data_IF_136044354116
#
_entry.id   IF_136044354116
#
_cell.length_a   1.000
_cell.length_b   1.000
_cell.length_c   1.000
_cell.angle_alpha   90.00
_cell.angle_beta   90.00
_cell.angle_gamma   90.00
#
_symmetry.space_group_name_H-M   'P 1'
#
loop_
_entity.id
_entity.type
_entity.pdbx_description
1 polymer ?
#
# COMPACT_ATOMS: atom_id res chain seq x y z
N UNK A 1 -10.43 24.80 0.93
CA UNK A 1 -9.63 23.60 0.76
C UNK A 1 -9.50 22.59 -0.60
N UNK A 2 -8.37 22.30 -0.06
CA UNK A 2 -7.44 21.50 -0.88
C UNK A 2 -8.66 20.25 -1.39
N UNK A 3 -9.02 19.78 -2.54
CA UNK A 3 -9.86 18.64 -3.68
C UNK A 3 -8.92 17.69 -3.20
N UNK A 4 -10.31 16.37 -2.72
CA UNK A 4 -9.35 15.42 -2.56
C UNK A 4 -8.76 14.01 -3.72
N UNK A 5 -7.81 14.08 -3.99
CA UNK A 5 -7.24 13.35 -4.87
C UNK A 5 -7.55 11.74 -5.30
N UNK A 6 -7.98 11.37 -4.00
CA UNK A 6 -8.60 9.70 -4.10
C UNK A 6 -10.26 10.31 -3.10
N UNK A 7 -11.55 10.09 -3.56
CA UNK A 7 -12.21 9.72 -3.06
C UNK A 7 -13.16 8.33 -2.96
N UNK A 8 -13.67 7.88 -1.51
CA UNK A 8 -14.26 6.51 -1.63
C UNK A 8 -16.03 7.03 -0.75
N UNK A 9 -16.84 6.45 -1.30
CA UNK A 9 -18.39 7.04 -0.57
C UNK A 9 -18.77 5.41 -0.95
N UNK A 10 -19.02 5.26 0.63
CA UNK A 10 -19.94 3.59 0.90
C UNK A 10 -19.76 2.86 -0.05
N UNK A 11 -18.43 2.60 0.04
CA UNK A 11 -17.98 1.16 -0.62
C UNK A 11 -17.84 0.00 0.47
N UNK A 12 -18.38 -0.69 -0.10
CA UNK A 12 -18.63 -2.56 -0.37
C UNK A 12 -17.91 -3.16 -1.16
N UNK A 13 -17.64 -4.32 -0.55
CA UNK A 13 -16.73 -5.49 -1.17
C UNK A 13 -17.71 -6.83 -0.36
N UNK A 14 -18.15 -7.67 -1.25
CA UNK A 14 -18.29 -9.07 -0.67
C UNK A 14 -17.53 -10.70 -1.69
N UNK A 15 -17.53 -11.00 -1.21
CA UNK A 15 -16.59 -12.75 -1.68
C UNK A 15 -17.44 -13.69 -0.91
N UNK A 16 -18.21 -13.89 -2.10
CA UNK A 16 -19.49 -14.70 -1.48
C UNK A 16 -20.68 -14.55 -0.91
N UNK A 17 -20.33 -15.29 0.49
CA UNK A 17 -21.37 -14.72 1.70
C UNK A 17 -20.19 -13.85 2.56
N UNK A 18 -19.05 -13.64 2.22
CA UNK A 18 -18.32 -12.69 3.47
C UNK A 18 -18.44 -11.56 2.34
N UNK A 19 -18.68 -10.32 3.45
CA UNK A 19 -18.56 -9.02 3.56
C UNK A 19 -17.12 -8.73 4.00
N UNK A 20 -16.10 -8.09 3.18
CA UNK A 20 -15.22 -7.98 3.42
C UNK A 20 -15.07 -6.01 3.58
N UNK A 21 -15.31 -5.75 2.77
CA UNK A 21 -15.61 -4.01 3.13
C UNK A 21 -17.03 -3.71 3.30
N UNK A 22 -16.99 -2.44 4.62
CA UNK A 22 -18.91 -2.74 4.68
C UNK A 22 -18.73 -1.29 4.60
N UNK A 23 -19.09 -0.42 3.63
CA UNK A 23 -19.31 0.86 3.41
C UNK A 23 -18.80 1.49 4.54
N UNK A 24 -17.53 1.69 3.70
CA UNK A 24 -16.43 2.81 3.92
C UNK A 24 -16.39 3.98 3.60
N UNK A 25 -16.13 5.39 3.71
CA UNK A 25 -15.69 6.64 3.00
C UNK A 25 -14.47 7.02 3.46
N UNK A 26 -13.93 7.63 2.92
CA UNK A 26 -12.62 8.04 2.66
C UNK A 26 -12.37 9.20 1.72
N UNK A 27 -11.33 9.81 2.53
CA UNK A 27 -10.96 11.01 1.36
C UNK A 27 -9.54 11.49 1.49
N UNK A 28 -8.75 10.94 0.73
CA UNK A 28 -6.99 11.11 0.36
C UNK A 28 -6.74 12.48 -0.32
N UNK A 29 -5.95 12.95 0.57
CA UNK A 29 -5.65 14.75 -0.11
C UNK A 29 -3.97 14.36 -1.10
N UNK A 30 -4.05 15.49 -2.07
CA UNK A 30 -2.61 15.63 -2.51
C UNK A 30 -1.49 15.35 -1.39
N UNK A 31 -0.18 14.75 -1.84
CA UNK A 31 1.00 15.01 -1.47
C UNK A 31 0.85 14.99 -0.34
N UNK A 32 -0.11 13.70 0.41
CA UNK A 32 0.04 13.20 2.52
C UNK A 32 0.31 11.98 2.05
N UNK A 33 1.33 11.43 2.80
CA UNK A 33 1.11 9.64 3.03
C UNK A 33 -0.19 9.72 4.42
N UNK A 34 -0.94 8.92 3.38
CA UNK A 34 -2.09 8.11 4.47
C UNK A 34 -2.04 6.74 4.92
N UNK A 35 -1.53 6.44 6.27
CA UNK A 35 -0.99 5.29 6.78
C UNK A 35 -2.70 4.43 6.82
N UNK A 36 -2.81 3.24 5.97
CA UNK A 36 -4.24 2.55 6.27
C UNK A 36 -3.87 1.11 7.47
N UNK A 37 -3.57 1.47 8.48
CA UNK A 37 -3.49 0.40 9.73
C UNK A 37 -4.65 -0.37 10.03
N UNK A 38 -4.14 -1.58 10.52
CA UNK A 38 -5.32 -2.98 10.58
C UNK A 38 -4.53 -4.25 10.54
N UNK A 39 -5.48 -5.16 11.01
CA UNK A 39 -5.07 -6.52 11.31
C UNK A 39 -5.07 -7.06 10.12
N UNK A 40 -4.21 -8.36 9.55
CA UNK A 40 -4.43 -9.18 8.56
C UNK A 40 -5.82 -9.58 8.66
N UNK A 41 -6.08 -9.56 6.97
CA UNK A 41 -7.60 -9.63 6.79
C UNK A 41 -8.97 -8.34 7.13
N UNK A 42 -8.69 -7.42 7.37
CA UNK A 42 -9.79 -6.44 7.99
C UNK A 42 -9.86 -5.91 6.11
N UNK A 43 -9.18 -6.00 5.05
CA UNK A 43 -9.59 -5.57 4.04
C UNK A 43 -8.63 -4.54 3.26
N UNK A 44 -7.68 -4.13 4.00
CA UNK A 44 -6.34 -3.61 3.21
C UNK A 44 -5.98 -3.28 1.96
N UNK A 45 -5.74 -4.62 1.58
CA UNK A 45 -5.20 -5.18 0.37
C UNK A 45 -6.54 -4.68 -0.82
N UNK A 46 -7.66 -5.08 -0.20
CA UNK A 46 -8.46 -5.00 -1.06
C UNK A 46 -8.94 -3.65 -1.55
N UNK A 47 -9.14 -2.91 -0.13
CA UNK A 47 -9.22 -1.50 -0.60
C UNK A 47 -8.14 -0.75 -1.54
N UNK A 48 -6.70 -0.89 -2.10
CA UNK A 48 -6.01 -1.03 -2.45
C UNK A 48 -6.23 -1.18 -3.90
N UNK A 49 -6.69 -2.31 -4.09
CA UNK A 49 -7.22 -3.25 -5.24
C UNK A 49 -8.23 -2.35 -6.18
N UNK A 50 -9.65 -1.67 -5.39
CA UNK A 50 -10.50 -0.83 -5.75
C UNK A 50 -9.27 0.04 -6.10
N UNK A 51 -8.81 1.02 -5.67
CA UNK A 51 -8.24 2.17 -5.56
C UNK A 51 -7.52 2.45 -7.06
N UNK A 52 -6.95 1.17 -7.18
CA UNK A 52 -5.88 0.80 -9.05
C UNK A 52 -6.81 0.27 -10.10
N UNK A 53 -8.36 -0.13 -9.53
CA UNK A 53 -9.40 -0.56 -10.42
C UNK A 53 -9.14 -2.10 -10.73
N UNK A 54 -8.46 -3.07 -10.26
CA UNK A 54 -8.24 -4.29 -10.16
C UNK A 54 -9.24 -4.99 -9.78
N UNK A 55 -10.18 -5.11 -9.17
CA UNK A 55 -11.37 -5.01 -8.68
C UNK A 55 -12.83 -3.58 -8.42
N UNK A 56 -14.12 -4.60 -8.79
CA UNK A 56 -15.24 -3.57 -9.19
C UNK A 56 -15.94 -3.78 -7.37
N UNK A 57 -16.66 -2.90 -7.10
CA UNK A 57 -17.15 -3.15 -5.66
C UNK A 57 -18.37 -3.42 -5.83
N UNK A 58 -18.85 -4.52 -4.94
CA UNK A 58 -20.00 -4.71 -4.42
C UNK A 58 -20.89 -3.39 -4.83
N UNK A 59 -20.50 -2.32 -4.26
CA UNK A 59 -21.01 -1.31 -3.99
C UNK A 59 -20.75 -0.55 -3.69
N UNK A 60 -21.12 0.88 -3.98
CA UNK A 60 -20.36 2.80 -3.24
C UNK A 60 -19.40 3.20 -5.18
N UNK A 61 -18.81 4.01 -4.85
CA UNK A 61 -17.64 4.66 -5.47
C UNK A 61 -16.27 5.10 -5.76
N UNK A 62 -15.41 4.71 -6.09
CA UNK A 62 -13.99 4.86 -6.02
C UNK A 62 -13.60 5.94 -6.97
N UNK A 63 -13.42 7.41 -6.81
CA UNK A 63 -13.06 8.38 -7.58
C UNK A 63 -11.36 8.65 -7.43
N UNK A 64 -10.64 8.77 -8.41
CA UNK A 64 -9.24 9.01 -8.88
C UNK A 64 -9.09 9.55 -9.41
N UNK A 65 -8.69 11.17 -9.25
CA UNK A 65 -8.34 12.12 -10.21
C UNK A 65 -9.59 12.44 -10.69
N UNK A 66 -10.65 12.46 -10.16
CA UNK A 66 -12.58 12.88 -10.44
C UNK A 66 -12.98 11.59 -11.41
N UNK A 67 -11.85 10.55 -11.18
CA UNK A 67 -12.45 9.15 -12.40
C UNK A 67 -13.10 8.18 -11.39
N UNK A 68 -14.21 7.53 -11.87
CA UNK A 68 -15.04 6.61 -10.98
C UNK A 68 -14.35 5.44 -11.48
N UNK A 69 -13.31 4.32 -10.85
CA UNK A 69 -12.35 3.37 -10.91
C UNK A 69 -13.54 1.80 -11.11
N UNK A 70 -14.54 2.06 -10.52
CA UNK A 70 -15.67 1.37 -10.47
C UNK A 70 -16.37 1.22 -11.72
N UNK A 71 -16.76 2.38 -12.35
CA UNK A 71 -17.27 2.31 -14.27
C UNK A 71 -16.33 2.25 -14.83
N UNK A 72 -14.86 3.30 -15.05
CA UNK A 72 -14.28 3.95 -16.15
C UNK A 72 -13.80 1.99 -16.43
N UNK A 73 -13.71 2.54 -18.43
CA UNK A 73 -12.96 1.42 -19.21
C UNK A 73 -12.21 2.28 -20.40
N UNK A 74 -11.74 1.55 -20.75
CA UNK A 74 -10.79 1.79 -21.88
C UNK A 74 -9.77 2.91 -21.51
N UNK A 75 -9.62 4.20 -22.73
CA UNK A 75 -8.21 5.08 -22.21
C UNK A 75 -8.48 6.14 -21.20
N UNK A 76 -9.65 6.06 -20.52
CA UNK A 76 -10.20 6.89 -19.60
C UNK A 76 -9.18 6.26 -18.34
N UNK A 77 -9.65 4.95 -17.92
CA UNK A 77 -9.25 4.04 -17.04
C UNK A 77 -7.73 3.96 -16.96
N UNK A 78 -6.98 3.62 -18.22
CA UNK A 78 -5.64 3.69 -18.75
C UNK A 78 -5.30 5.04 -18.16
N UNK A 79 -5.68 6.14 -18.27
CA UNK A 79 -5.10 7.49 -18.21
C UNK A 79 -4.84 7.50 -16.57
N UNK A 80 -5.84 7.29 -15.84
CA UNK A 80 -5.53 7.06 -14.28
C UNK A 80 -4.61 5.98 -13.70
N UNK A 81 -4.84 5.37 -14.33
CA UNK A 81 -3.69 3.77 -14.12
C UNK A 81 -2.45 4.38 -14.32
N UNK A 82 -1.91 5.17 -15.50
CA UNK A 82 -0.86 5.10 -15.74
C UNK A 82 -0.01 6.64 -14.36
N UNK A 83 -0.77 7.68 -13.91
CA UNK A 83 -0.57 7.97 -12.73
C UNK A 83 -0.66 7.49 -11.14
N UNK A 84 -0.91 5.80 -11.20
CA UNK A 84 -0.81 5.47 -10.14
C UNK A 84 -0.16 4.18 -10.00
N UNK A 85 0.88 4.34 -8.95
CA UNK A 85 2.39 3.02 -9.12
C UNK A 85 1.98 2.44 -7.83
N UNK A 86 2.35 1.09 -8.46
CA UNK A 86 2.20 -0.29 -6.99
C UNK A 86 2.86 -0.82 -6.50
N UNK A 87 3.05 -1.10 -5.53
CA UNK A 87 4.14 -2.11 -4.65
C UNK A 87 3.09 -3.00 -4.07
N UNK A 88 3.34 -4.09 -4.61
CA UNK A 88 2.66 -5.39 -4.21
C UNK A 88 2.99 -6.05 -3.24
N UNK A 89 2.49 -6.43 -2.28
CA UNK A 89 3.03 -7.26 -0.66
C UNK A 89 4.81 -8.40 -1.14
N UNK A 90 4.29 -8.91 -1.80
CA UNK A 90 5.38 -10.03 -2.65
C UNK A 90 6.39 -8.92 -3.86
N UNK A 91 6.33 -7.76 -3.71
CA UNK A 91 7.53 -7.01 -4.84
C UNK A 91 6.25 -7.35 -6.27
N UNK A 92 6.00 -8.59 -6.55
CA UNK A 92 5.32 -9.21 -7.80
C UNK A 92 6.46 -8.65 -9.11
N UNK A 93 7.44 -9.11 -8.87
CA UNK A 93 8.65 -8.91 -9.86
C UNK A 93 8.20 -10.63 -10.70
N UNK A 94 8.19 -10.31 -12.03
CA UNK A 94 8.30 -10.98 -13.47
C UNK A 94 9.85 -11.98 -12.93
N UNK A 95 10.12 -13.10 -12.92
CA UNK A 95 10.96 -13.90 -12.79
C UNK A 95 11.65 -14.08 -13.74
N UNK A 96 10.78 -14.19 -14.71
CA UNK A 96 11.51 -14.70 -16.66
C UNK A 96 12.46 -13.14 -16.65
N UNK A 97 12.28 -12.22 -16.22
CA UNK A 97 12.92 -10.80 -16.52
C UNK A 97 13.65 -10.48 -15.76
N UNK A 98 15.19 -9.45 -15.80
CA UNK A 98 15.83 -9.17 -14.79
C UNK A 98 15.09 -7.50 -14.70
N UNK A 99 16.15 -7.27 -13.43
CA UNK A 99 16.01 -6.04 -12.58
C UNK A 99 15.58 -5.07 -13.47
N UNK A 100 16.11 -4.88 -14.49
CA UNK A 100 16.01 -3.64 -15.44
C UNK A 100 14.74 -3.50 -16.42
N UNK A 101 14.44 -5.16 -16.83
CA UNK A 101 13.12 -5.40 -17.51
C UNK A 101 11.89 -5.66 -17.14
N UNK A 102 12.44 -5.71 -15.82
CA UNK A 102 10.62 -5.23 -14.65
C UNK A 102 10.75 -3.58 -14.57
N UNK A 103 11.85 -2.67 -14.28
CA UNK A 103 11.88 -1.85 -14.21
C UNK A 103 11.00 -1.28 -15.58
N UNK A 104 11.89 -1.42 -16.74
CA UNK A 104 11.70 -1.00 -18.16
C UNK A 104 10.12 -1.01 -18.32
N UNK A 105 9.94 -2.22 -18.08
CA UNK A 105 8.15 -2.63 -18.91
C UNK A 105 6.90 -1.76 -18.64
N UNK A 106 6.84 -0.80 -17.57
CA UNK A 106 5.87 0.00 -17.42
C UNK A 106 6.15 1.30 -18.58
N UNK A 107 7.00 1.62 -19.12
CA UNK A 107 7.29 2.40 -20.00
C UNK A 107 7.38 1.96 -21.70
N UNK A 108 7.85 1.01 -21.73
CA UNK A 108 7.86 -0.12 -22.63
C UNK A 108 6.04 -0.40 -23.12
N UNK A 109 5.54 -0.67 -22.53
CA UNK A 109 4.01 -1.09 -22.58
C UNK A 109 3.11 0.51 -22.77
N UNK A 110 3.33 1.92 -22.51
CA UNK A 110 2.54 2.61 -22.03
C UNK A 110 3.23 3.80 -22.86
N UNK A 111 4.28 3.71 -23.32
CA UNK A 111 5.00 5.00 -24.08
C UNK A 111 5.59 4.55 -25.60
N UNK A 112 5.88 5.79 -26.17
CA UNK A 112 6.58 5.39 -27.73
C UNK A 112 8.23 6.02 -27.24
N UNK A 113 9.10 6.00 -26.31
CA UNK A 113 9.96 6.43 -26.08
C UNK A 113 11.50 5.78 -26.69
N UNK A 114 12.50 5.88 -27.20
CA UNK A 114 13.26 5.07 -27.62
C UNK A 114 13.74 4.49 -26.77
N UNK A 115 14.31 2.80 -27.36
CA UNK A 115 14.87 1.77 -26.07
C UNK A 115 16.16 2.47 -25.39
N UNK A 116 16.80 3.85 -26.13
CA UNK A 116 18.11 4.44 -25.13
C UNK A 116 17.19 5.10 -23.99
N UNK A 117 16.30 5.96 -24.35
CA UNK A 117 15.42 6.65 -23.53
C UNK A 117 14.98 5.87 -22.12
N UNK A 118 14.39 4.62 -22.52
CA UNK A 118 14.41 3.54 -21.23
C UNK A 118 14.61 2.96 -20.52
N UNK A 119 16.22 3.05 -21.05
CA UNK A 119 17.21 2.52 -20.38
C UNK A 119 17.64 3.45 -19.45
N UNK A 120 18.18 4.65 -19.38
CA UNK A 120 18.25 6.10 -18.95
C UNK A 120 17.32 5.86 -17.71
N UNK A 121 16.00 6.13 -18.24
CA UNK A 121 15.24 6.07 -16.96
C UNK A 121 15.42 4.97 -16.33
N UNK A 122 14.98 3.75 -16.39
CA UNK A 122 15.41 2.48 -16.13
C UNK A 122 16.43 2.21 -14.80
N UNK A 123 17.90 2.97 -15.11
CA UNK A 123 18.85 3.26 -14.63
C UNK A 123 18.66 4.45 -13.52
N UNK A 124 18.32 5.43 -13.45
CA UNK A 124 17.85 6.79 -12.53
C UNK A 124 16.73 5.64 -11.61
N UNK A 125 15.76 5.32 -12.19
CA UNK A 125 14.66 4.35 -11.05
C UNK A 125 15.26 3.76 -10.16
N UNK A 126 16.51 2.64 -10.62
CA UNK A 126 17.18 1.94 -9.78
C UNK A 126 18.25 2.46 -8.86
N UNK A 127 18.56 3.80 -9.13
CA UNK A 127 19.31 4.53 -8.92
C UNK A 127 18.29 5.27 -7.36
N UNK A 128 17.68 5.43 -7.76
CA UNK A 128 16.90 6.72 -6.47
C UNK A 128 16.18 5.48 -5.64
N UNK A 129 16.00 3.88 -5.77
CA UNK A 129 16.23 3.18 -4.78
C UNK A 129 16.99 2.25 -4.06
N UNK A 130 18.37 2.91 -4.63
CA UNK A 130 20.02 2.18 -4.20
C UNK A 130 20.07 0.55 -5.07
N UNK A 131 19.58 0.64 -5.74
CA UNK A 131 20.16 -0.52 -6.72
C UNK A 131 20.57 -0.22 -7.90
N UNK A 132 21.64 0.77 -8.00
CA UNK A 132 22.55 1.20 -9.64
C UNK A 132 23.56 -0.33 -9.31
N UNK A 133 23.33 -0.69 -10.70
CA UNK A 133 24.49 -1.88 -11.22
C UNK A 133 23.86 -2.95 -11.27
N UNK A 134 22.53 -2.98 -10.92
CA UNK A 134 21.99 -4.61 -10.56
C UNK A 134 20.60 -4.85 -11.89
N UNK A 135 21.02 -3.72 -12.61
CA UNK A 135 19.95 -4.14 -14.00
C UNK A 135 19.50 -5.05 -14.83
N UNK A 136 21.19 -6.22 -14.75
CA UNK A 136 21.08 -7.61 -15.41
C UNK A 136 20.71 -8.28 -14.39
N UNK A 137 20.90 -8.53 -13.21
CA UNK A 137 20.38 -9.25 -11.74
C UNK A 137 18.51 -9.89 -12.16
N UNK A 138 18.75 -11.26 -12.04
CA UNK A 138 17.69 -11.58 -12.07
C UNK A 138 16.77 -11.54 -10.50
N UNK A 139 15.42 -11.68 -10.58
CA UNK A 139 14.40 -11.06 -9.19
C UNK A 139 14.93 -12.89 -7.97
N UNK A 140 15.47 -13.78 -8.41
CA UNK A 140 15.81 -14.71 -7.85
C UNK A 140 17.22 -14.61 -7.10
N UNK A 141 17.82 -13.52 -7.01
CA UNK A 141 19.27 -13.28 -6.80
C UNK A 141 19.56 -12.15 -6.15
N UNK A 142 18.65 -11.52 -5.90
CA UNK A 142 17.76 -10.61 -5.02
C UNK A 142 17.24 -10.85 -3.11
N UNK A 143 17.88 -10.39 -2.43
CA UNK A 143 17.74 -10.48 -1.14
C UNK A 143 15.94 -9.71 -1.40
N UNK A 144 15.25 -10.21 0.13
CA UNK A 144 13.58 -9.70 0.42
C UNK A 144 13.46 -8.16 0.04
N UNK A 145 15.00 -7.17 0.67
CA UNK A 145 14.53 -6.03 0.87
C UNK A 145 14.97 -4.89 -0.68
N UNK A 146 15.66 -6.03 -1.35
CA UNK A 146 16.35 -5.56 -2.93
C UNK A 146 14.91 -6.03 -3.57
N UNK A 147 14.27 -6.82 -3.16
CA UNK A 147 13.00 -7.10 -4.02
C UNK A 147 12.10 -6.00 -3.83
N UNK A 148 12.09 -5.81 -3.08
CA UNK A 148 10.62 -4.35 -2.62
C UNK A 148 11.50 -3.36 -3.10
N UNK A 149 12.87 -2.75 -3.18
CA UNK A 149 13.13 -1.58 -3.61
C UNK A 149 12.94 -1.89 -5.23
N UNK A 150 13.32 -2.81 -5.92
CA UNK A 150 13.17 -2.99 -7.20
C UNK A 150 11.67 -2.91 -7.73
N UNK A 151 10.56 -3.51 -6.92
CA UNK A 151 9.19 -3.29 -7.15
C UNK A 151 8.47 -1.60 -7.02
N UNK A 152 9.52 -0.89 -6.23
CA UNK A 152 9.02 -0.04 -5.82
C UNK A 152 9.51 1.03 -6.96
N UNK A 153 11.09 0.68 -7.72
CA UNK A 153 11.38 1.42 -8.89
C UNK A 153 10.38 1.03 -10.00
N UNK A 154 9.72 0.07 -10.39
CA UNK A 154 9.32 -0.45 -11.44
C UNK A 154 7.54 0.46 -11.22
N UNK A 155 7.65 0.85 -9.68
CA UNK A 155 5.84 1.34 -9.48
C UNK A 155 6.43 2.84 -9.92
N UNK A 156 7.53 3.18 -9.35
CA UNK A 156 7.95 5.26 -9.70
C UNK A 156 8.68 4.90 -11.64
N UNK A 157 8.08 3.88 -12.34
CA UNK A 157 8.84 4.27 -13.63
C UNK A 157 8.05 5.48 -14.70
N UNK A 158 6.83 5.63 -14.41
CA UNK A 158 5.76 5.97 -15.13
C UNK A 158 5.60 7.50 -14.40
N UNK A 159 6.54 8.15 -13.57
CA UNK A 159 6.05 9.12 -12.42
C UNK A 159 4.87 9.22 -12.40
N UNK A 160 4.40 8.52 -11.25
CA UNK A 160 2.85 8.67 -10.57
C UNK A 160 2.69 9.61 -9.95
N UNK A 161 1.20 10.12 -9.67
CA UNK A 161 1.25 11.53 -8.91
C UNK A 161 0.70 10.70 -7.53
N UNK A 162 0.16 9.25 -7.60
CA UNK A 162 -0.19 8.21 -6.60
C UNK A 162 1.14 7.33 -6.50
N UNK A 163 1.02 6.81 -5.46
CA UNK A 163 2.23 5.84 -5.09
C UNK A 163 1.31 4.46 -3.98
N UNK A 164 0.94 3.57 -4.60
CA UNK A 164 -0.23 2.56 -3.41
C UNK A 164 1.21 1.60 -2.92
N UNK A 165 1.01 1.42 -1.93
CA UNK A 165 2.00 0.14 -0.91
C UNK A 165 1.25 -0.52 -0.06
N UNK A 166 1.34 -2.02 -0.50
CA UNK A 166 1.16 -2.79 -0.03
C UNK A 166 1.67 -3.94 0.70
N UNK A 167 1.84 -3.42 2.12
CA UNK A 167 2.91 -4.12 3.55
C UNK A 167 4.55 -4.07 2.62
N UNK A 168 4.73 -2.67 2.68
CA UNK A 168 6.01 -2.41 1.82
C UNK A 168 7.27 -3.17 2.84
N UNK A 169 7.12 -2.80 4.31
CA UNK A 169 8.43 -3.59 5.10
C UNK A 169 8.06 -4.76 5.70
N UNK A 170 6.79 -5.53 5.23
CA UNK A 170 6.22 -6.98 5.40
C UNK A 170 7.57 -8.07 5.66
N UNK A 171 7.59 -8.49 6.55
CA UNK A 171 8.67 -10.23 5.90
C UNK A 171 10.05 -9.73 6.02
N UNK A 172 10.49 -8.30 6.19
CA UNK A 172 11.93 -7.83 5.92
C UNK A 172 12.61 -7.93 7.84
N UNK A 173 13.54 -8.26 7.77
CA UNK A 173 14.62 -7.45 8.86
C UNK A 173 14.24 -6.35 9.54
N UNK A 174 14.25 -6.03 10.69
CA UNK A 174 13.52 -4.49 11.39
C UNK A 174 14.68 -3.06 10.54
N UNK A 175 16.09 -3.38 10.17
CA UNK A 175 16.97 -2.80 10.25
C UNK A 175 16.54 -2.31 8.25
N UNK A 176 16.52 -3.50 7.57
CA UNK A 176 16.04 -2.87 6.27
C UNK A 176 14.50 -2.78 6.13
N UNK A 177 13.52 -2.95 6.80
CA UNK A 177 11.99 -2.26 7.28
C UNK A 177 12.43 -1.29 7.34
N UNK A 178 12.96 -0.25 8.07
CA UNK A 178 13.27 1.39 8.55
C UNK A 178 13.91 1.64 7.00
N UNK A 179 14.70 1.18 6.79
CA UNK A 179 15.29 1.50 5.18
C UNK A 179 14.19 1.46 4.13
N UNK A 180 13.13 0.55 4.52
CA UNK A 180 12.35 0.74 2.89
C UNK A 180 11.32 2.02 3.53
N UNK A 181 11.05 2.20 4.76
CA UNK A 181 10.06 3.09 5.37
C UNK A 181 10.55 4.66 5.01
N UNK A 182 12.05 4.85 5.34
CA UNK A 182 13.02 6.35 4.88
C UNK A 182 12.89 6.39 3.73
N UNK A 183 13.03 5.36 2.79
CA UNK A 183 12.90 5.38 1.49
C UNK A 183 11.58 6.13 0.78
N UNK A 184 10.39 5.86 1.30
CA UNK A 184 9.42 6.37 0.93
C UNK A 184 9.07 7.29 1.38
N UNK A 185 9.20 7.68 2.61
CA UNK A 185 9.39 9.36 2.99
C UNK A 185 10.20 10.24 2.38
N UNK A 186 11.26 9.86 2.01
CA UNK A 186 12.31 10.80 1.28
C UNK A 186 11.75 10.99 -0.73
N UNK A 187 10.97 9.49 -1.10
CA UNK A 187 10.12 9.79 -2.17
C UNK A 187 9.09 10.48 -1.91
N UNK A 188 8.09 10.88 -1.42
CA UNK A 188 7.25 11.32 -0.77
C UNK A 188 7.59 13.00 -0.76
N UNK A 189 8.58 13.30 0.29
CA UNK A 189 9.26 14.78 0.36
C UNK A 189 10.07 15.41 -1.15
N UNK A 190 11.14 14.20 -2.02
CA UNK A 190 11.60 14.90 -3.10
C UNK A 190 10.60 14.92 -4.18
N UNK A 191 9.32 14.12 -4.84
CA UNK A 191 8.71 14.46 -5.62
C UNK A 191 7.49 14.78 -5.53
N UNK A 192 7.07 15.25 -3.71
CA UNK A 192 5.48 15.68 -3.93
C UNK A 192 4.61 14.52 -3.93
N UNK A 193 4.51 13.64 -4.16
CA UNK A 193 3.77 12.47 -4.51
C UNK A 193 2.51 12.63 -3.45
N UNK A 194 1.30 12.05 -3.85
CA UNK A 194 0.42 11.05 -2.34
C UNK A 194 0.69 9.52 -2.22
N UNK A 195 0.85 9.39 -1.15
CA UNK A 195 1.25 7.68 -0.92
C UNK A 195 0.36 7.30 0.21
N UNK A 196 -0.20 6.44 -0.54
CA UNK A 196 -0.63 5.07 0.38
C UNK A 196 -0.32 4.19 1.07
N UNK A 197 0.03 3.63 2.27
CA UNK A 197 0.70 2.55 2.69
C UNK A 197 -0.39 1.89 3.28
N UNK A 198 -0.92 0.41 2.93
CA UNK A 198 -1.09 -0.51 4.15
C UNK A 198 -0.31 -1.28 5.16
N UNK A 199 -0.59 -1.51 6.05
CA UNK A 199 0.27 -1.60 7.01
C UNK A 199 -0.66 -2.67 8.66
N UNK A 200 0.60 -3.36 9.12
CA UNK A 200 0.16 -3.87 10.50
C UNK A 200 1.01 -3.54 11.50
N UNK A 201 1.95 -2.89 10.77
CA UNK A 201 3.19 -2.45 11.79
C UNK A 201 3.15 -0.83 11.99
N UNK A 202 3.18 -0.58 13.27
CA UNK A 202 2.91 0.46 13.72
C UNK A 202 4.09 1.58 14.04
N UNK A 203 5.22 0.70 13.55
CA UNK A 203 7.01 1.25 13.91
C UNK A 203 6.52 2.69 12.21
N UNK A 204 6.33 1.90 11.14
CA UNK A 204 6.20 2.37 9.82
C UNK A 204 5.51 3.28 10.28
N UNK A 205 4.26 3.45 11.08
CA UNK A 205 3.19 4.67 10.80
C UNK A 205 4.02 5.74 11.41
N UNK A 206 4.67 5.62 12.43
CA UNK A 206 5.64 6.73 13.28
C UNK A 206 6.27 7.53 12.83
N UNK A 207 7.12 6.43 11.40
CA UNK A 207 8.31 6.75 10.53
C UNK A 207 7.53 7.80 9.20
N UNK A 208 6.07 7.08 8.48
CA UNK A 208 5.89 7.66 6.92
C UNK A 208 4.23 8.45 7.26
N UNK A 209 3.53 8.01 8.19
CA UNK A 209 2.34 9.19 8.03
C UNK A 209 2.55 10.14 8.43
N UNK A 210 1.59 11.47 7.38
CA UNK A 210 0.86 12.41 7.84
C UNK A 210 -0.33 12.15 8.37
N UNK A 211 -1.26 11.23 8.31
CA UNK A 211 -2.96 10.76 8.82
C UNK A 211 -2.66 9.07 9.15
N UNK A 212 -3.50 9.05 9.75
CA UNK A 212 -3.84 7.46 9.52
C UNK A 212 -5.41 6.79 10.03
N UNK A 213 -6.04 6.07 9.53
CA UNK A 213 -6.79 5.33 9.23
C UNK A 213 -6.69 4.05 9.59
N UNK A 214 -7.38 3.80 10.76
CA UNK A 214 -7.79 2.33 11.31
C UNK A 214 -8.93 1.71 10.55
N UNK A 215 -8.39 0.43 10.22
CA UNK A 215 -9.41 -0.22 9.66
C UNK A 215 -9.46 -1.71 10.71
N UNK A 216 -11.10 -1.94 11.00
CA UNK A 216 -11.34 -2.91 11.53
C UNK A 216 -12.83 -3.70 11.76
N UNK A 217 -12.70 -4.93 11.03
CA UNK A 217 -13.38 -5.53 10.32
C UNK A 217 -14.26 -4.72 9.36
N UNK A 218 -13.40 -4.37 8.32
CA UNK A 218 -14.25 -4.06 7.14
C UNK A 218 -14.86 -2.59 7.49
N UNK A 219 -14.37 -1.69 8.46
CA UNK A 219 -14.88 -0.52 8.81
C UNK A 219 -13.46 0.42 8.74
N UNK A 220 -13.51 1.81 8.53
CA UNK A 220 -12.88 2.89 9.80
C UNK A 220 -13.49 2.70 10.76
N UNK A 221 -12.86 2.78 12.39
CA UNK A 221 -12.68 2.83 13.47
C UNK A 221 -12.15 4.40 14.00
N UNK A 222 -10.88 4.68 12.75
CA UNK A 222 -9.91 5.95 13.31
C UNK A 222 -9.68 6.72 11.99
N UNK A 223 -9.65 7.40 12.19
CA UNK A 223 -9.24 8.48 10.86
C UNK A 223 -8.05 10.06 11.19
N UNK A 224 -7.27 10.14 11.56
CA UNK A 224 -6.88 11.15 12.52
C UNK A 224 -4.85 11.59 12.01
N UNK A 225 -4.61 12.11 12.40
CA UNK A 225 -3.50 12.45 12.62
C UNK A 225 -2.44 11.90 13.80
N UNK A 226 -1.18 11.75 13.18
CA UNK A 226 -0.34 10.86 14.67
C UNK A 226 -0.58 11.45 16.35
N UNK A 227 -0.91 12.49 16.64
CA UNK A 227 -1.31 12.68 17.85
C UNK A 227 -2.52 12.61 18.20
N UNK A 228 -3.55 12.53 17.55
CA UNK A 228 -4.87 12.08 18.06
C UNK A 228 -5.08 11.05 18.12
N UNK A 229 -4.13 10.18 17.55
CA UNK A 229 -4.63 8.25 17.51
C UNK A 229 -3.37 7.90 18.43
N UNK A 230 -2.51 8.73 18.77
CA UNK A 230 -1.89 8.36 20.47
C UNK A 230 -2.72 8.95 21.45
N UNK A 231 -3.25 9.74 21.43
CA UNK A 231 -4.63 10.29 22.42
C UNK A 231 -5.57 9.55 22.70
N UNK A 232 -5.95 8.68 21.34
CA UNK A 232 -7.55 8.37 21.70
C UNK A 232 -7.32 6.65 22.14
N UNK A 233 -8.75 6.98 23.23
CA UNK A 233 -9.06 6.06 24.26
C UNK A 233 -10.12 5.11 23.73
N UNK A 234 -10.59 5.44 21.91
CA UNK A 234 -11.07 3.79 21.37
C UNK A 234 -10.42 2.52 21.47
N UNK A 235 -11.29 1.79 22.29
CA UNK A 235 -10.33 0.38 22.23
C UNK A 235 -9.20 -0.63 21.10
N UNK A 236 -9.92 -0.36 19.90
CA UNK A 236 -9.40 -0.97 18.82
C UNK A 236 -7.68 0.08 18.42
N UNK A 237 -7.99 1.50 18.87
CA UNK A 237 -6.37 1.78 19.06
C UNK A 237 -5.83 1.53 20.09
N UNK A 238 -6.23 1.49 20.70
CA UNK A 238 -5.31 0.86 22.37
C UNK A 238 -4.69 -0.54 22.15
N UNK A 239 -5.62 -1.37 21.71
CA UNK A 239 -5.34 -2.73 21.31
C UNK A 239 -4.11 -2.63 20.30
N UNK A 240 -4.06 -1.52 19.47
CA UNK A 240 -2.72 -1.39 18.36
C UNK A 240 -1.32 -0.52 19.62
N UNK A 241 -1.83 0.24 20.10
CA UNK A 241 -0.80 0.89 20.58
C UNK A 241 -0.52 -0.07 21.89
N UNK A 242 -0.95 -0.36 22.47
CA UNK A 242 -0.91 -1.62 23.84
C UNK A 242 -0.40 -2.96 23.22
N UNK A 243 -0.67 -3.31 22.01
CA UNK A 243 -0.08 -4.79 21.47
C UNK A 243 -0.56 -5.87 22.04
N UNK A 244 -2.00 -5.89 22.51
CA UNK A 244 -2.98 -6.90 23.56
C UNK A 244 -3.22 -7.41 22.57
N UNK A 245 -3.49 -8.58 22.62
CA UNK A 245 -3.80 -9.60 22.01
C UNK A 245 -4.83 -9.65 22.02
N UNK A 246 -5.90 -10.54 20.67
CA UNK A 246 -6.94 -10.49 20.45
C UNK A 246 -8.06 -10.93 21.14
N UNK A 247 -9.29 -10.02 22.12
CA UNK A 247 -10.19 -10.66 22.97
C UNK A 247 -10.81 -12.13 22.24
N UNK A 248 -10.95 -12.40 21.01
CA UNK A 248 -11.52 -13.24 20.62
C UNK A 248 -10.87 -13.99 20.09
N UNK A 249 -9.96 -14.59 20.54
CA UNK A 249 -9.05 -15.89 20.83
C UNK A 249 -10.11 -17.18 19.46
N UNK A 250 -9.21 -17.95 18.96
CA UNK A 250 -9.94 -18.99 18.39
C UNK A 250 -10.07 -20.42 19.59
N UNK A 251 -10.80 -20.99 19.08
CA UNK A 251 -11.82 -21.93 20.33
C UNK A 251 -10.35 -22.74 20.54
N UNK A 252 -9.55 -23.37 19.61
CA UNK A 252 -8.41 -23.88 19.74
C UNK A 252 -6.73 -23.04 20.95
N UNK A 253 -6.93 -21.73 21.23
CA UNK A 253 -6.07 -20.64 21.75
C UNK A 253 -6.96 -21.21 23.16
N UNK A 254 -8.28 -20.73 23.42
CA UNK A 254 -8.95 -20.85 24.47
C UNK A 254 -8.49 -22.24 25.26
N UNK A 255 -8.67 -23.15 24.81
CA UNK A 255 -8.57 -24.57 25.36
C UNK A 255 -7.16 -24.78 25.86
N UNK A 256 -6.46 -24.04 24.92
CA UNK A 256 -4.78 -23.75 25.16
C UNK A 256 -4.89 -23.06 27.02
N UNK A 257 -5.26 -22.03 26.89
CA UNK A 257 -5.20 -21.12 27.65
C UNK A 257 -5.88 -22.17 29.65
N UNK A 258 -6.98 -22.50 29.06
CA UNK A 258 -7.56 -23.14 30.41
C UNK A 258 -7.03 -24.48 30.82
N UNK A 259 -5.77 -24.88 29.39
CA UNK A 259 -5.22 -26.08 30.29
C UNK A 259 -3.89 -25.50 30.86
N UNK A 260 -3.35 -24.10 30.89
CA UNK A 260 -2.23 -23.56 31.56
C UNK A 260 -2.64 -22.72 32.46
N UNK A 261 -4.08 -23.12 32.62
CA UNK A 261 -4.38 -22.36 34.30
C UNK A 261 -4.38 -20.69 34.17
N UNK A 262 -4.66 -19.87 33.10
CA UNK A 262 -4.73 -18.85 32.95
C UNK A 262 -6.33 -18.63 33.14
N UNK A 263 -6.52 -18.34 34.30
CA UNK A 263 -8.30 -17.71 34.58
C UNK A 263 -8.40 -16.26 34.52
N UNK A 264 -8.96 -15.92 33.98
CA UNK A 264 -9.49 -14.35 33.79
C UNK A 264 -10.27 -13.49 35.51
#
# INVERSE_FOLDING_TARGET
MTEPIIQIRGLRTRYGRIEVIKGIDLDIYPRETLVILGRSGCGKSTLLRHIIGLQKPTQGQVLVKGVDMAVAEGEERDAVCRKVGMLFQGAALFNSMSVGENVALPLEEHTRLAPSTIRIMTRLKLEMVGLSGFDDFMPAQLSGGMKKRAGLARALAMDPDILLCDEPSAGLDPIVAVGIDHLIRKLQQAFRMTIVVVTHELESVWLIADRIALMHEGRFVFIGDQEAFRASQLPEVRQFLERQPDPNLPEGERYLATLVGERR
#
